data_IF_066728612246
#
_entry.id   IF_066728612246
#
_cell.length_a   1.000
_cell.length_b   1.000
_cell.length_c   1.000
_cell.angle_alpha   90.00
_cell.angle_beta   90.00
_cell.angle_gamma   90.00
#
_symmetry.space_group_name_H-M   'P 1'
#
loop_
_entity.id
_entity.type
_entity.pdbx_description
1 polymer ?
#
# COMPACT_ATOMS: atom_id res chain seq x y z
N UNK A 1 4.98 3.14 4.80
CA UNK A 1 6.35 3.90 5.05
C UNK A 1 5.86 5.76 5.05
N UNK A 2 5.20 5.79 3.67
CA UNK A 2 5.02 7.24 3.22
C UNK A 2 4.23 8.27 4.30
N UNK A 3 2.91 7.40 4.67
CA UNK A 3 1.83 7.58 5.69
C UNK A 3 2.83 8.21 7.13
N UNK A 4 3.81 7.23 7.79
CA UNK A 4 4.20 7.90 8.85
C UNK A 4 5.08 9.12 8.53
N UNK A 5 5.96 9.20 7.83
CA UNK A 5 6.62 10.42 7.39
C UNK A 5 6.11 11.73 6.69
N UNK A 6 4.95 11.76 6.65
CA UNK A 6 3.78 12.80 5.69
C UNK A 6 3.47 13.37 7.38
N UNK A 7 3.11 12.46 8.28
CA UNK A 7 2.38 12.67 9.76
C UNK A 7 3.77 13.01 10.87
N UNK A 8 4.66 12.55 10.90
CA UNK A 8 6.23 13.14 11.55
C UNK A 8 6.68 14.38 10.90
N UNK A 9 6.34 15.12 10.02
CA UNK A 9 6.65 15.92 9.36
C UNK A 9 5.36 17.45 9.52
N UNK A 10 4.32 16.51 9.45
CA UNK A 10 2.75 17.42 10.08
C UNK A 10 3.08 18.13 11.48
N UNK A 11 3.36 17.00 12.39
CA UNK A 11 3.96 17.22 14.11
C UNK A 11 5.09 17.95 14.41
N UNK A 12 5.78 17.81 13.76
CA UNK A 12 7.06 18.96 13.19
C UNK A 12 6.58 20.40 13.20
N UNK A 13 5.67 20.77 12.49
CA UNK A 13 5.35 22.22 12.07
C UNK A 13 4.34 21.88 13.17
N UNK A 14 3.96 21.28 14.09
CA UNK A 14 2.87 22.09 15.30
C UNK A 14 1.25 21.22 15.41
N UNK A 15 1.39 20.41 14.53
CA UNK A 15 -0.09 19.55 14.27
C UNK A 15 0.28 18.36 15.06
N UNK A 16 -1.29 18.34 15.44
CA UNK A 16 -1.41 16.77 15.86
C UNK A 16 -1.95 16.07 15.63
N UNK A 17 -1.61 15.00 15.53
CA UNK A 17 -2.38 13.92 14.80
C UNK A 17 -2.52 12.60 15.47
N UNK A 18 -3.64 12.16 15.38
CA UNK A 18 -4.52 10.77 15.44
C UNK A 18 -4.72 9.77 14.30
N UNK A 19 -4.15 8.94 14.17
CA UNK A 19 -4.11 7.71 13.73
C UNK A 19 -5.28 6.89 14.30
N UNK A 20 -6.17 5.91 13.04
CA UNK A 20 -7.19 5.11 13.85
C UNK A 20 -7.03 4.07 12.78
N UNK A 21 -6.46 2.89 13.28
CA UNK A 21 -6.07 1.69 12.13
C UNK A 21 -6.59 0.28 12.82
N UNK A 22 -6.99 -0.56 11.49
CA UNK A 22 -7.83 -2.18 11.73
C UNK A 22 -6.90 -2.76 11.37
N UNK A 23 -5.76 -2.53 12.00
CA UNK A 23 -4.31 -3.86 11.89
C UNK A 23 -4.15 -4.06 13.10
N UNK A 24 -3.62 -5.69 12.81
CA UNK A 24 -2.99 -5.94 13.94
C UNK A 24 -1.14 -6.36 14.20
N UNK A 25 -0.38 -5.89 14.60
CA UNK A 25 0.83 -6.66 14.80
C UNK A 25 1.48 -7.69 15.39
N UNK A 26 0.80 -8.21 16.20
CA UNK A 26 0.81 -9.27 17.06
C UNK A 26 -0.54 -10.09 17.79
N UNK A 27 -0.91 -11.04 17.19
CA UNK A 27 -1.96 -11.91 17.95
C UNK A 27 -2.23 -11.71 19.44
N UNK A 28 -1.57 -11.53 20.16
CA UNK A 28 -1.77 -10.97 21.73
C UNK A 28 -2.15 -9.96 22.24
N UNK A 29 -2.41 -8.88 21.08
CA UNK A 29 -2.97 -7.63 21.09
C UNK A 29 -4.64 -7.97 21.09
N UNK A 30 -5.02 -8.98 20.67
CA UNK A 30 -6.92 -9.54 21.00
C UNK A 30 -7.11 -9.66 22.31
N UNK A 31 -7.41 -9.08 23.40
CA UNK A 31 -7.79 -9.49 24.49
C UNK A 31 -9.15 -9.39 24.85
N UNK A 32 -10.22 -9.11 24.39
CA UNK A 32 -11.78 -8.97 23.93
C UNK A 32 -12.01 -8.95 22.59
N UNK A 33 -13.86 -9.36 22.52
CA UNK A 33 -13.95 -9.03 20.86
C UNK A 33 -13.28 -7.81 19.98
N UNK A 34 -13.56 -6.61 21.12
CA UNK A 34 -13.27 -5.29 20.11
C UNK A 34 -12.21 -4.61 21.56
N UNK A 35 -10.89 -4.76 21.02
CA UNK A 35 -10.25 -4.44 21.61
C UNK A 35 -9.34 -3.09 21.06
N UNK A 36 -8.98 -2.00 22.01
CA UNK A 36 -8.67 -0.72 21.46
C UNK A 36 -6.81 -0.71 22.20
N UNK A 37 -6.02 -0.16 21.00
CA UNK A 37 -4.33 0.04 21.75
C UNK A 37 -4.25 1.24 21.42
N UNK A 38 -3.73 2.20 22.61
CA UNK A 38 -3.30 3.67 22.05
C UNK A 38 -1.71 3.08 22.10
N UNK A 39 -1.13 3.94 21.30
CA UNK A 39 -0.03 4.13 20.95
C UNK A 39 0.62 5.40 21.08
N UNK A 40 1.26 5.92 21.85
CA UNK A 40 1.44 7.24 21.68
C UNK A 40 3.21 7.37 21.20
N UNK A 41 3.08 8.26 20.10
CA UNK A 41 4.64 8.04 19.07
C UNK A 41 5.40 8.93 19.82
N UNK A 42 4.36 10.05 19.82
CA UNK A 42 5.43 11.63 20.45
C UNK A 42 3.44 11.97 21.15
N UNK A 43 4.14 13.21 21.82
CA UNK A 43 3.04 13.84 22.38
C UNK A 43 1.89 14.55 21.61
N UNK A 44 2.09 14.87 20.72
CA UNK A 44 1.32 15.26 19.09
C UNK A 44 1.16 14.00 18.56
N UNK A 45 1.30 12.83 18.21
CA UNK A 45 1.13 11.58 17.63
C UNK A 45 1.24 10.39 18.01
N UNK A 46 -0.45 9.94 17.92
CA UNK A 46 -0.75 8.90 19.01
C UNK A 46 -1.62 8.17 17.63
N UNK A 47 -1.40 6.84 17.59
CA UNK A 47 -2.11 5.27 16.93
C UNK A 47 -3.00 5.03 18.11
N UNK A 48 -4.45 4.83 17.39
CA UNK A 48 -5.41 4.28 17.78
C UNK A 48 -5.25 3.04 17.33
N UNK A 49 -5.14 1.97 17.68
CA UNK A 49 -5.38 0.19 16.77
C UNK A 49 -6.40 0.08 17.51
N UNK A 50 -7.61 -0.24 16.86
CA UNK A 50 -8.60 -1.30 16.89
C UNK A 50 -8.91 -2.37 16.17
N UNK A 51 -9.14 -3.02 17.23
CA UNK A 51 -8.71 -5.37 17.17
C UNK A 51 -10.19 -4.98 16.83
N UNK A 52 -10.93 -5.75 16.10
CA UNK A 52 -12.45 -7.03 16.06
C UNK A 52 -12.47 -7.94 15.35
N UNK A 53 -12.25 -8.61 16.33
CA UNK A 53 -11.96 -10.53 15.65
C UNK A 53 -13.20 -10.72 14.79
N UNK A 54 -14.07 -10.27 14.31
CA UNK A 54 -14.54 -10.68 13.18
C UNK A 54 -13.91 -10.02 11.85
N UNK A 55 -13.56 -8.72 12.24
CA UNK A 55 -12.58 -8.05 11.31
C UNK A 55 -11.26 -8.83 11.09
N UNK A 56 -10.72 -8.99 11.93
CA UNK A 56 -9.88 -10.46 11.38
C UNK A 56 -9.55 -11.16 10.58
N UNK A 57 -10.86 -12.23 10.79
CA UNK A 57 -11.72 -13.61 10.61
C UNK A 57 -12.01 -12.57 8.87
N UNK A 58 -12.89 -11.86 8.37
CA UNK A 58 -13.39 -11.15 7.44
C UNK A 58 -12.08 -10.64 6.30
N UNK A 59 -11.00 -10.14 6.93
CA UNK A 59 -10.13 -9.79 6.00
C UNK A 59 -9.09 -11.33 5.54
N UNK A 60 -8.89 -11.60 6.95
CA UNK A 60 -8.36 -12.93 6.31
C UNK A 60 -9.21 -14.01 5.02
N UNK A 61 -10.19 -13.92 5.19
CA UNK A 61 -11.19 -14.80 3.90
C UNK A 61 -11.18 -14.22 2.73
N UNK A 62 -11.20 -12.10 2.69
CA UNK A 62 -10.83 -11.60 1.76
C UNK A 62 -9.78 -11.45 0.97
N UNK A 63 -8.71 -11.53 1.88
CA UNK A 63 -6.92 -11.45 1.35
C UNK A 63 -6.81 -13.00 0.89
N UNK A 64 -7.30 -13.90 1.45
CA UNK A 64 -6.71 -15.30 0.98
C UNK A 64 -7.47 -15.68 -1.13
N UNK A 65 -8.59 -14.78 -0.92
CA UNK A 65 -9.28 -14.68 -2.21
C UNK A 65 -9.16 -14.17 -3.27
N UNK A 66 -7.21 -13.41 -2.74
CA UNK A 66 -6.81 -12.03 -3.61
C UNK A 66 -7.46 -10.62 -3.40
N UNK A 67 -8.50 -10.47 -2.40
CA UNK A 67 -9.15 -8.86 -2.09
C UNK A 67 -8.36 -8.57 -1.14
N UNK A 68 -8.72 -7.12 -1.00
CA UNK A 68 -8.18 -6.29 -0.16
C UNK A 68 -9.00 -6.29 0.98
N UNK A 69 -8.48 -5.22 1.63
CA UNK A 69 -9.45 -5.20 3.31
C UNK A 69 -10.93 -4.38 2.94
N UNK A 70 -11.93 -4.70 1.66
CA UNK A 70 -12.69 -4.42 1.33
C UNK A 70 -13.94 -4.25 2.52
N UNK A 71 -14.09 -4.89 3.32
CA UNK A 71 -15.25 -4.68 4.23
C UNK A 71 -15.04 -3.55 5.83
N UNK A 72 -13.73 -3.37 6.20
CA UNK A 72 -13.32 -2.42 7.04
C UNK A 72 -14.00 -1.24 7.50
N UNK A 73 -14.63 -0.97 6.67
CA UNK A 73 -15.66 0.21 6.99
C UNK A 73 -17.04 -0.53 6.79
N UNK A 74 -17.41 -1.12 6.61
CA UNK A 74 -18.79 -1.79 6.67
C UNK A 74 -18.58 -2.44 8.08
N UNK A 75 -17.81 -3.29 8.74
CA UNK A 75 -17.19 -3.94 10.04
C UNK A 75 -17.32 -2.76 10.99
N UNK A 76 -16.72 -1.23 10.62
CA UNK A 76 -17.14 -0.04 11.37
C UNK A 76 -18.74 0.27 11.99
N UNK A 77 -19.13 0.57 10.62
CA UNK A 77 -20.71 0.63 10.72
C UNK A 77 -21.84 -0.34 11.80
N UNK A 78 -20.92 -1.82 11.89
CA UNK A 78 -21.57 -2.48 12.88
C UNK A 78 -21.47 -2.03 14.58
N UNK A 79 -20.09 -2.33 14.54
CA UNK A 79 -19.23 -2.29 16.22
C UNK A 79 -19.10 -0.39 16.31
N UNK A 80 -19.27 0.47 15.57
CA UNK A 80 -19.52 2.16 15.81
C UNK A 80 -18.38 2.61 16.86
N UNK A 81 -17.05 2.35 16.79
CA UNK A 81 -16.22 2.57 18.38
C UNK A 81 -16.41 4.16 18.27
N UNK A 82 -16.29 4.27 19.54
CA UNK A 82 -16.51 5.40 20.38
C UNK A 82 -15.64 6.00 20.12
N UNK A 83 -14.29 5.97 20.16
CA UNK A 83 -12.92 6.59 20.05
C UNK A 83 -12.48 7.30 18.46
N UNK A 84 -13.32 6.11 17.43
CA UNK A 84 -13.21 6.76 16.41
C UNK A 84 -14.36 8.23 15.95
N UNK A 85 -15.41 7.98 16.14
CA UNK A 85 -16.39 8.85 16.21
C UNK A 85 -16.01 10.16 17.32
N UNK A 86 -15.08 10.46 18.69
CA UNK A 86 -14.98 11.34 19.28
C UNK A 86 -13.65 11.77 18.29
N UNK A 87 -13.12 11.22 17.41
CA UNK A 87 -11.65 11.72 16.95
C UNK A 87 -12.49 12.36 15.63
N UNK A 88 -12.92 11.76 14.83
CA UNK A 88 -13.69 12.32 13.56
C UNK A 88 -14.40 13.89 13.97
N UNK A 89 -15.01 13.96 15.41
CA UNK A 89 -15.16 15.29 15.64
C UNK A 89 -14.17 16.24 16.07
N UNK A 90 -12.90 15.85 16.19
CA UNK A 90 -12.12 16.76 17.05
C UNK A 90 -10.68 16.82 16.07
N UNK A 91 -10.96 16.78 14.80
CA UNK A 91 -10.22 16.93 13.32
C UNK A 91 -10.84 18.03 12.46
N UNK A 92 -9.70 19.19 12.43
CA UNK A 92 -9.94 19.89 11.44
C UNK A 92 -9.62 19.34 9.97
N UNK A 93 -8.87 18.23 9.93
CA UNK A 93 -8.69 17.70 8.42
C UNK A 93 -9.12 15.88 8.62
N UNK A 94 -9.39 15.24 7.66
CA UNK A 94 -9.73 13.91 8.10
C UNK A 94 -9.24 13.26 6.45
N UNK A 95 -8.12 12.30 7.15
CA UNK A 95 -6.93 11.59 5.55
C UNK A 95 -7.55 10.20 5.63
N UNK A 96 -7.94 9.50 4.86
CA UNK A 96 -8.13 8.13 4.45
C UNK A 96 -7.52 7.39 3.92
N UNK A 97 -6.40 6.60 4.42
CA UNK A 97 -5.88 5.91 3.21
C UNK A 97 -6.61 4.39 3.00
N UNK A 98 -6.34 4.35 1.82
CA UNK A 98 -7.04 3.16 0.49
C UNK A 98 -8.94 3.69 0.78
N UNK A 99 -9.64 3.28 -0.22
CA UNK A 99 -11.37 3.41 -0.11
C UNK A 99 -12.08 2.91 0.95
N UNK A 100 -11.47 1.81 1.46
CA UNK A 100 -11.93 0.73 2.32
C UNK A 100 -13.11 1.01 3.24
N UNK A 101 -12.56 2.59 4.16
CA UNK A 101 -13.48 2.89 5.46
C UNK A 101 -13.97 4.23 4.83
N UNK A 102 -13.57 4.88 4.21
CA UNK A 102 -14.21 6.16 3.08
C UNK A 102 -15.09 6.65 3.53
N UNK A 103 -16.43 5.39 3.12
CA UNK A 103 -17.73 5.62 2.77
C UNK A 103 -18.61 5.95 4.67
N UNK A 104 -17.80 5.10 5.94
CA UNK A 104 -18.14 5.52 7.53
C UNK A 104 -17.35 6.69 7.36
N UNK A 105 -16.36 7.16 7.17
CA UNK A 105 -16.00 8.35 8.07
C UNK A 105 -16.77 9.86 7.09
N UNK A 106 -17.20 9.41 5.56
CA UNK A 106 -17.91 10.62 4.93
C UNK A 106 -19.50 10.40 5.55
N UNK A 107 -19.81 9.51 5.89
CA UNK A 107 -21.41 9.69 6.52
C UNK A 107 -21.09 9.80 8.04
N UNK A 108 -19.79 10.40 8.81
CA UNK A 108 -19.87 10.59 10.36
C UNK A 108 -19.41 12.22 10.31
N UNK A 109 -18.24 12.69 9.42
CA UNK A 109 -17.83 13.26 9.71
C UNK A 109 -18.79 14.91 9.42
N UNK A 110 -18.25 16.03 10.22
CA UNK A 110 -19.31 17.25 9.91
C UNK A 110 -19.17 17.25 8.50
N UNK A 111 -19.66 18.34 8.09
CA UNK A 111 -20.05 18.74 6.97
C UNK A 111 -19.01 19.59 6.40
N UNK A 112 -18.23 20.27 6.97
CA UNK A 112 -17.17 21.83 6.87
C UNK A 112 -16.09 21.23 7.20
N UNK A 113 -15.42 19.60 7.57
CA UNK A 113 -14.60 19.21 7.54
C UNK A 113 -13.86 18.55 6.33
N UNK A 114 -12.94 19.27 5.29
CA UNK A 114 -12.34 18.21 4.26
C UNK A 114 -12.18 16.93 5.04
N UNK A 115 -12.48 15.81 3.71
CA UNK A 115 -11.94 14.72 3.49
C UNK A 115 -10.90 14.36 2.35
N UNK A 116 -9.67 13.93 2.96
CA UNK A 116 -8.34 13.81 1.98
C UNK A 116 -8.54 11.91 1.73
N UNK A 117 -8.61 11.90 0.70
CA UNK A 117 -8.31 10.18 0.11
C UNK A 117 -6.81 9.83 0.03
N UNK A 118 -6.17 9.21 -0.18
CA UNK A 118 -4.72 8.92 -0.34
C UNK A 118 -5.38 7.03 -0.73
N UNK A 119 -4.71 6.97 -2.33
CA UNK A 119 -4.74 6.07 -2.58
C UNK A 119 -3.15 5.17 -3.09
N UNK A 120 -2.89 4.37 -3.11
CA UNK A 120 -1.39 4.04 -3.18
C UNK A 120 -1.09 3.15 -4.27
N UNK A 121 -2.19 2.29 -4.84
CA UNK A 121 -2.34 2.07 -6.38
C UNK A 121 -4.21 1.95 -6.47
N UNK A 122 -3.87 2.02 -8.30
CA UNK A 122 -5.73 1.66 -8.24
C UNK A 122 -5.79 0.19 -8.25
N UNK A 123 -6.87 0.37 -6.82
CA UNK A 123 -6.89 -1.00 -6.21
C UNK A 123 -7.54 -1.83 -6.73
N UNK A 124 -8.80 -1.39 -7.82
CA UNK A 124 -9.06 -2.37 -8.74
C UNK A 124 -7.70 -3.48 -9.60
N UNK A 125 -7.16 -2.81 -10.40
CA UNK A 125 -6.19 -3.35 -11.09
C UNK A 125 -5.60 -4.44 -10.29
N UNK A 126 -5.18 -4.38 -9.01
CA UNK A 126 -4.92 -5.18 -8.06
C UNK A 126 -5.65 -6.38 -8.19
N UNK A 127 -6.85 -6.20 -7.90
CA UNK A 127 -8.17 -7.21 -8.27
C UNK A 127 -8.86 -8.36 -9.33
N UNK A 128 -8.11 -7.80 -10.73
CA UNK A 128 -8.15 -8.04 -11.39
C UNK A 128 -7.00 -9.21 -12.60
N UNK A 129 -5.54 -8.75 -11.57
CA UNK A 129 -4.48 -9.13 -11.89
C UNK A 129 -4.33 -10.84 -10.64
N UNK A 130 -5.14 -10.85 -10.39
CA UNK A 130 -5.03 -12.16 -9.56
C UNK A 130 -5.85 -13.10 -9.99
N UNK A 131 -5.02 -14.44 -10.97
CA UNK A 131 -5.77 -15.07 -12.08
C UNK A 131 -5.92 -16.22 -10.72
N UNK A 132 -5.42 -16.52 -10.31
CA UNK A 132 -5.38 -17.46 -8.74
C UNK A 132 -6.71 -18.46 -8.44
N UNK A 133 -7.52 -17.77 -8.79
CA UNK A 133 -8.62 -18.13 -8.62
C UNK A 133 -10.22 -18.69 -9.55
N UNK A 134 -9.65 -19.66 -10.68
CA UNK A 134 -10.83 -19.70 -11.76
C UNK A 134 -12.59 -20.79 -10.73
N UNK A 135 -12.46 -21.35 -9.31
CA UNK A 135 -13.35 -21.92 -8.55
C UNK A 135 -14.25 -21.10 -8.37
N UNK A 136 -14.21 -19.92 -8.22
CA UNK A 136 -14.80 -18.55 -7.35
C UNK A 136 -14.94 -17.46 -8.45
N UNK A 137 -15.58 -18.12 -9.87
CA UNK A 137 -15.71 -16.73 -10.58
C UNK A 137 -17.12 -15.55 -10.38
N UNK A 138 -18.30 -15.95 -9.37
CA UNK A 138 -19.42 -14.89 -9.02
C UNK A 138 -18.83 -14.32 -8.13
N UNK A 139 -18.13 -14.97 -6.93
CA UNK A 139 -17.96 -14.75 -5.51
C UNK A 139 -16.73 -13.35 -5.98
N UNK A 140 -15.39 -13.49 -6.71
CA UNK A 140 -14.79 -12.65 -7.47
C UNK A 140 -14.94 -11.51 -8.14
N UNK A 141 -16.22 -11.90 -8.92
CA UNK A 141 -17.01 -10.73 -9.38
C UNK A 141 -17.89 -9.41 -8.52
N UNK A 142 -17.88 -10.24 -7.81
CA UNK A 142 -19.05 -9.43 -6.58
C UNK A 142 -17.68 -8.77 -5.80
N UNK A 143 -16.94 -9.21 -5.46
CA UNK A 143 -15.27 -8.56 -4.72
C UNK A 143 -14.95 -7.29 -5.61
N UNK A 144 -15.01 -7.87 -7.07
CA UNK A 144 -14.63 -7.06 -7.65
C UNK A 144 -14.93 -6.08 -7.72
N UNK A 145 -16.75 -5.66 -8.24
CA UNK A 145 -17.82 -4.61 -8.40
C UNK A 145 -17.81 -3.59 -7.15
N UNK A 146 -17.92 -4.69 -5.62
CA UNK A 146 -17.91 -4.16 -4.45
C UNK A 146 -16.69 -3.14 -4.73
N UNK A 147 -15.26 -3.75 -4.56
CA UNK A 147 -14.34 -2.41 -4.61
C UNK A 147 -14.41 -1.40 -5.54
N UNK A 148 -14.98 -1.42 -6.65
CA UNK A 148 -15.03 -0.47 -7.88
C UNK A 148 -16.19 0.21 -7.07
N UNK A 149 -17.10 0.14 -6.83
CA UNK A 149 -17.89 0.92 -5.97
C UNK A 149 -17.72 1.94 -5.33
N UNK A 150 -16.42 1.12 -4.02
CA UNK A 150 -16.01 1.91 -2.98
C UNK A 150 -15.18 2.94 -3.28
N UNK A 151 -14.19 2.13 -4.17
CA UNK A 151 -13.13 2.92 -4.44
C UNK A 151 -13.96 4.08 -5.40
N UNK A 152 -14.97 4.04 -6.23
CA UNK A 152 -15.76 5.34 -7.40
C UNK A 152 -16.42 6.19 -5.94
N UNK A 153 -16.92 5.30 -4.84
CA UNK A 153 -17.36 6.44 -4.11
C UNK A 153 -16.66 7.22 -3.43
N UNK A 154 -15.11 6.67 -2.82
CA UNK A 154 -14.02 7.39 -2.18
C UNK A 154 -13.80 8.47 -3.18
N UNK A 155 -13.60 8.51 -4.48
CA UNK A 155 -12.78 8.80 -5.25
C UNK A 155 -13.87 10.42 -5.78
N UNK A 156 -14.84 10.12 -6.17
CA UNK A 156 -15.95 10.96 -6.02
C UNK A 156 -16.36 11.90 -5.39
N UNK A 157 -16.06 11.58 -4.07
CA UNK A 157 -16.53 12.31 -2.78
C UNK A 157 -15.48 13.00 -1.52
N UNK A 158 -14.72 12.65 -2.41
CA UNK A 158 -12.88 13.56 -1.52
C UNK A 158 -12.71 14.89 -2.50
N UNK A 159 -12.71 15.96 -1.13
CA UNK A 159 -12.28 16.89 -1.07
C UNK A 159 -10.67 17.10 -2.08
N UNK A 160 -9.94 16.40 -1.49
CA UNK A 160 -8.40 16.10 -2.09
C UNK A 160 -8.12 14.50 -2.38
N UNK A 161 -7.40 14.24 -3.47
CA UNK A 161 -7.04 13.17 -3.60
C UNK A 161 -5.11 12.82 -3.95
N UNK A 162 -4.84 12.19 -2.73
CA UNK A 162 -3.05 11.83 -3.60
C UNK A 162 -3.16 10.22 -3.96
N UNK A 163 -2.25 10.56 -5.05
CA UNK A 163 -1.74 9.43 -5.73
C UNK A 163 -0.44 9.19 -5.75
N UNK A 164 0.17 8.21 -5.67
CA UNK A 164 1.62 8.14 -5.69
C UNK A 164 2.71 8.26 -7.09
N UNK A 165 2.09 8.29 -8.55
CA UNK A 165 2.53 8.71 -9.68
C UNK A 165 0.92 9.36 -10.30
N UNK A 166 1.57 10.12 -11.56
CA UNK A 166 1.69 10.56 -12.55
C UNK A 166 0.46 9.18 -13.21
N UNK A 167 0.96 8.41 -13.47
CA UNK A 167 0.10 7.10 -13.83
C UNK A 167 -1.27 7.25 -13.19
N UNK A 168 -1.17 6.94 -12.06
CA UNK A 168 -2.23 6.62 -11.34
C UNK A 168 -3.30 7.93 -11.15
N UNK A 169 -2.65 8.92 -11.28
CA UNK A 169 -3.38 10.45 -11.51
C UNK A 169 -4.53 10.04 -13.00
N UNK A 170 -3.75 9.44 -13.95
CA UNK A 170 -4.02 9.83 -15.05
C UNK A 170 -5.30 8.43 -15.02
N UNK A 171 -4.96 7.12 -14.37
CA UNK A 171 -5.93 5.85 -14.17
C UNK A 171 -7.07 6.03 -13.50
N UNK A 172 -7.21 6.84 -12.41
CA UNK A 172 -8.20 7.24 -11.63
C UNK A 172 -8.89 8.22 -12.30
N UNK A 173 -8.53 9.40 -12.90
CA UNK A 173 -9.23 10.14 -13.71
C UNK A 173 -10.04 10.01 -14.76
N UNK A 174 -9.49 8.87 -15.35
CA UNK A 174 -9.89 8.48 -16.95
C UNK A 174 -11.12 7.43 -16.36
N UNK A 175 -10.47 6.30 -15.39
CA UNK A 175 -11.59 5.98 -14.83
C UNK A 175 -12.78 5.55 -14.53
N UNK A 176 -13.03 6.89 -13.10
CA UNK A 176 -13.92 7.75 -12.34
C UNK A 176 -13.95 9.23 -12.83
N UNK A 177 -13.87 9.52 -14.28
CA UNK A 177 -14.22 10.77 -14.68
C UNK A 177 -13.82 12.06 -13.38
N UNK A 178 -13.25 11.94 -13.14
CA UNK A 178 -13.22 13.13 -11.69
C UNK A 178 -11.81 13.98 -12.43
N UNK A 179 -12.07 15.05 -11.73
CA UNK A 179 -11.16 16.55 -11.81
C UNK A 179 -10.08 16.26 -11.55
N UNK A 180 -9.10 16.47 -12.32
CA UNK A 180 -7.45 16.06 -11.94
C UNK A 180 -7.26 17.21 -11.17
N UNK A 181 -7.81 18.05 -10.95
CA UNK A 181 -7.34 19.64 -10.15
C UNK A 181 -7.98 18.87 -8.65
N UNK A 182 -8.45 17.83 -8.87
CA UNK A 182 -8.67 17.50 -6.84
C UNK A 182 -7.43 16.48 -6.99
N UNK A 183 -6.99 15.87 -7.88
CA UNK A 183 -5.76 14.68 -7.53
C UNK A 183 -4.12 15.40 -7.50
N UNK A 184 -3.47 15.17 -6.68
CA UNK A 184 -2.53 15.39 -6.21
C UNK A 184 -0.95 14.78 -6.04
N UNK A 185 -0.13 14.50 -6.78
CA UNK A 185 0.72 13.50 -6.75
C UNK A 185 1.87 13.76 -5.86
N UNK A 186 1.42 12.58 -5.15
CA UNK A 186 2.84 13.05 -4.20
C UNK A 186 3.28 11.58 -3.79
N UNK A 187 4.44 11.51 -4.32
CA UNK A 187 5.54 10.12 -4.91
C UNK A 187 5.87 9.68 -3.51
N UNK A 188 6.38 8.42 -3.69
CA UNK A 188 6.87 7.58 -2.04
C UNK A 188 8.39 8.16 -2.26
N UNK A 189 8.92 8.24 -0.66
CA UNK A 189 10.02 8.66 -1.15
C UNK A 189 11.17 7.72 -0.16
N UNK A 190 12.27 7.74 -0.10
CA UNK A 190 12.75 7.01 1.17
C UNK A 190 13.83 7.70 2.13
N UNK A 191 14.28 6.58 2.96
CA UNK A 191 14.82 7.61 3.95
C UNK A 191 16.59 7.50 3.79
N UNK A 192 16.51 9.19 3.77
CA UNK A 192 17.96 9.34 2.77
C UNK A 192 19.28 9.38 3.91
N UNK A 193 18.47 9.39 5.28
CA UNK A 193 19.14 8.86 6.33
C UNK A 193 20.23 7.41 6.21
N UNK A 194 19.26 6.36 6.10
CA UNK A 194 19.37 5.10 6.05
C UNK A 194 19.81 4.64 4.30
N UNK A 195 19.52 4.95 3.41
CA UNK A 195 19.74 5.20 2.17
C UNK A 195 20.52 5.77 1.42
N UNK A 196 22.24 6.22 1.27
CA UNK A 196 22.85 6.84 0.36
C UNK A 196 23.01 6.27 -0.58
N UNK A 197 23.61 7.18 -1.62
CA UNK A 197 24.46 6.75 -2.53
C UNK A 197 26.06 6.36 -2.34
N UNK A 198 25.86 4.39 -3.08
CA UNK A 198 27.36 4.28 -2.69
C UNK A 198 28.43 4.72 -3.68
N UNK A 199 29.31 4.88 -3.48
CA UNK A 199 31.17 5.33 -4.21
C UNK A 199 31.23 4.55 -4.88
N UNK A 200 31.82 5.09 -5.92
CA UNK A 200 32.47 3.55 -6.85
C UNK A 200 33.00 2.42 -6.38
N UNK A 201 33.69 3.20 -5.24
CA UNK A 201 35.29 1.60 -4.66
C UNK A 201 34.20 1.37 -3.91
N UNK A 202 32.64 1.55 -2.92
CA UNK A 202 32.25 0.61 -2.33
C UNK A 202 31.37 -0.42 -3.42
N UNK A 203 30.69 -0.03 -4.09
CA UNK A 203 30.73 -0.61 -5.70
C UNK A 203 31.21 -1.69 -6.06
N UNK A 204 32.70 -1.44 -6.24
CA UNK A 204 33.86 -2.41 -6.45
C UNK A 204 33.87 -3.57 -5.25
N UNK A 205 33.87 -3.20 -4.23
CA UNK A 205 34.23 -4.29 -2.71
C UNK A 205 32.97 -4.96 -2.74
N UNK A 206 31.70 -4.75 -2.99
CA UNK A 206 30.28 -5.20 -2.74
C UNK A 206 30.54 -6.05 -4.22
N UNK A 207 30.48 -6.28 -5.44
CA UNK A 207 30.46 -6.99 -6.12
C UNK A 207 31.32 -8.08 -6.45
N UNK A 208 32.47 -7.79 -5.70
CA UNK A 208 34.04 -8.25 -5.86
C UNK A 208 33.42 -9.57 -4.68
N UNK A 209 33.10 -8.80 -3.02
CA UNK A 209 32.24 -10.04 -2.07
C UNK A 209 31.10 -11.03 -2.65
N UNK A 210 30.48 -10.22 -3.53
CA UNK A 210 28.92 -11.10 -3.40
C UNK A 210 29.39 -11.90 -4.91
N UNK A 211 29.92 -11.61 -6.09
CA UNK A 211 30.36 -11.97 -7.16
C UNK A 211 31.46 -12.60 -7.41
N UNK A 212 33.34 -12.38 -6.75
CA UNK A 212 34.27 -12.54 -6.99
C UNK A 212 35.05 -11.79 -8.11
N UNK A 213 34.40 -11.19 -9.01
CA UNK A 213 34.80 -10.30 -9.90
C UNK A 213 34.39 -8.74 -9.94
N UNK A 214 34.90 -7.75 -9.68
CA UNK A 214 34.42 -6.44 -9.75
C UNK A 214 34.58 -5.86 -11.15
N UNK A 215 35.05 -6.45 -12.25
CA UNK A 215 35.03 -6.01 -13.43
C UNK A 215 33.83 -6.43 -14.19
N UNK A 216 32.58 -7.19 -13.82
CA UNK A 216 31.44 -7.54 -14.45
C UNK A 216 30.26 -6.55 -14.26
N UNK A 217 29.74 -6.27 -15.50
CA UNK A 217 28.57 -5.34 -15.19
C UNK A 217 27.04 -6.40 -14.27
N UNK A 218 27.19 -5.65 -13.28
CA UNK A 218 25.93 -6.31 -12.57
C UNK A 218 24.50 -5.59 -12.61
N UNK A 219 23.27 -6.65 -13.34
CA UNK A 219 22.39 -5.66 -13.54
C UNK A 219 21.07 -6.54 -12.30
N UNK A 220 21.17 -5.72 -11.40
CA UNK A 220 19.94 -5.79 -10.71
C UNK A 220 18.69 -6.00 -10.21
N UNK A 221 18.25 -6.97 -10.39
CA UNK A 221 16.22 -7.09 -10.04
C UNK A 221 15.89 -7.34 -8.48
N UNK A 222 15.18 -6.44 -7.84
CA UNK A 222 15.14 -7.18 -6.69
C UNK A 222 13.25 -7.25 -6.11
N UNK A 223 12.80 -8.23 -6.00
CA UNK A 223 11.50 -8.37 -6.02
C UNK A 223 10.83 -9.01 -4.72
N UNK A 224 9.83 -9.24 -3.92
CA UNK A 224 8.83 -10.28 -3.08
C UNK A 224 8.12 -11.09 -4.39
N UNK A 225 8.51 -12.00 -3.95
CA UNK A 225 7.36 -13.28 -4.51
C UNK A 225 5.57 -12.73 -4.53
N UNK A 226 5.59 -12.03 -5.72
CA UNK A 226 4.48 -11.46 -5.80
C UNK A 226 4.21 -11.41 -7.45
N UNK A 227 3.12 -11.69 -7.70
CA UNK A 227 2.51 -12.23 -9.52
C UNK A 227 3.28 -11.17 -10.64
N UNK A 228 3.19 -10.08 -10.19
CA UNK A 228 4.41 -8.72 -11.31
C UNK A 228 5.37 -8.75 -11.02
N UNK A 229 6.42 -8.60 -10.17
CA UNK A 229 7.60 -9.37 -9.84
C UNK A 229 7.75 -11.02 -10.13
N UNK A 230 7.14 -11.87 -10.56
CA UNK A 230 7.04 -12.96 -11.30
C UNK A 230 7.16 -12.94 -12.78
N UNK A 231 6.45 -11.79 -13.22
CA UNK A 231 6.33 -11.68 -14.44
C UNK A 231 7.19 -10.79 -15.24
N UNK A 232 7.99 -9.99 -14.25
CA UNK A 232 9.09 -9.26 -14.29
C UNK A 232 10.30 -9.98 -14.82
N UNK A 233 10.72 -11.03 -13.88
CA UNK A 233 11.65 -11.69 -13.71
C UNK A 233 11.56 -13.04 -14.88
N UNK A 234 10.44 -13.79 -15.35
CA UNK A 234 10.14 -14.69 -16.32
C UNK A 234 10.86 -13.38 -18.24
N UNK A 235 10.05 -12.53 -17.76
CA UNK A 235 10.47 -11.14 -18.86
C UNK A 235 12.13 -11.15 -18.96
N UNK A 236 12.81 -10.79 -17.62
CA UNK A 236 14.06 -10.56 -17.87
C UNK A 236 14.79 -12.01 -18.64
N UNK A 237 14.49 -13.05 -17.89
CA UNK A 237 14.85 -14.31 -18.29
C UNK A 237 15.12 -14.99 -20.16
N UNK A 238 13.72 -14.64 -19.95
CA UNK A 238 13.31 -15.29 -21.28
C UNK A 238 13.70 -13.90 -22.71
N UNK A 239 13.54 -12.51 -22.45
CA UNK A 239 13.60 -11.64 -23.46
C UNK A 239 15.28 -10.31 -23.55
N UNK A 240 15.15 -9.95 -21.74
CA UNK A 240 16.45 -9.42 -21.93
C UNK A 240 17.74 -9.80 -21.69
N UNK A 241 17.53 -10.58 -20.84
CA UNK A 241 19.04 -11.22 -20.76
C UNK A 241 19.72 -11.94 -21.95
N UNK A 242 19.03 -12.58 -22.35
CA UNK A 242 19.67 -12.82 -24.15
C UNK A 242 19.81 -11.72 -24.50
N UNK A 243 19.00 -10.83 -25.16
CA UNK A 243 19.58 -9.70 -25.71
C UNK A 243 20.92 -8.44 -25.24
N UNK A 244 20.99 -8.23 -24.06
CA UNK A 244 21.52 -7.53 -23.01
C UNK A 244 23.00 -8.33 -23.42
N UNK A 245 22.61 -9.81 -23.30
CA UNK A 245 24.39 -10.82 -23.31
C UNK A 245 25.05 -10.91 -24.64
N UNK A 246 24.16 -10.70 -25.47
CA UNK A 246 24.79 -10.57 -27.06
C UNK A 246 25.49 -9.58 -27.09
N UNK A 247 25.23 -8.24 -26.68
CA UNK A 247 26.74 -6.99 -26.79
C UNK A 247 26.79 -7.04 -25.39
N UNK A 248 26.89 -7.49 -24.40
CA UNK A 248 27.56 -7.29 -23.56
C UNK A 248 27.72 -8.48 -22.72
N UNK A 249 28.90 -8.98 -22.65
CA UNK A 249 29.16 -10.57 -22.70
C UNK A 249 29.56 -10.69 -21.16
N UNK A 250 30.35 -9.46 -20.75
CA UNK A 250 30.89 -9.63 -19.44
C UNK A 250 29.78 -8.82 -18.20
N UNK A 251 28.38 -9.36 -18.51
CA UNK A 251 27.33 -8.91 -17.63
C UNK A 251 27.04 -10.12 -16.81
N UNK A 252 26.14 -9.60 -15.73
CA UNK A 252 25.68 -10.55 -14.51
C UNK A 252 23.85 -10.19 -13.87
N UNK A 253 23.27 -10.85 -14.36
CA UNK A 253 21.77 -10.91 -14.07
C UNK A 253 21.76 -11.25 -12.81
N UNK A 254 21.72 -10.41 -11.53
CA UNK A 254 21.06 -10.87 -10.19
C UNK A 254 19.90 -10.36 -9.54
N UNK A 255 18.91 -11.86 -9.34
CA UNK A 255 17.71 -11.53 -8.72
C UNK A 255 17.88 -11.59 -7.04
N UNK A 256 16.94 -10.31 -6.48
CA UNK A 256 17.10 -10.40 -5.40
C UNK A 256 16.04 -10.23 -4.58
N UNK A 257 15.51 -11.36 -3.29
CA UNK A 257 14.21 -11.48 -2.60
C UNK A 257 13.66 -12.94 -2.87
N UNK A 258 12.54 -13.11 -2.31
CA UNK A 258 11.88 -13.85 -2.35
C UNK A 258 11.29 -14.38 -3.62
N UNK A 259 11.34 -13.66 -4.51
CA UNK A 259 10.71 -14.35 -6.10
C UNK A 259 12.39 -14.68 -6.95
N UNK A 260 13.33 -14.55 -6.46
CA UNK A 260 14.52 -15.34 -7.03
C UNK A 260 14.66 -16.80 -6.36
N UNK A 261 14.27 -16.67 -4.99
CA UNK A 261 14.28 -18.38 -4.68
C UNK A 261 13.14 -19.26 -5.26
N UNK A 262 12.12 -18.53 -5.95
CA UNK A 262 10.98 -19.10 -6.36
C UNK A 262 11.79 -19.41 -8.21
N UNK A 263 12.39 -19.07 -8.68
CA UNK A 263 12.89 -19.43 -9.76
C UNK A 263 14.30 -20.16 -9.73
N UNK A 264 14.81 -20.66 -8.20
CA UNK A 264 15.86 -21.05 -7.54
C UNK A 264 15.21 -22.80 -8.38
N UNK A 265 13.94 -22.52 -6.96
CA UNK A 265 13.45 -24.02 -7.09
C UNK A 265 12.24 -24.74 -8.20
N UNK A 266 12.51 -24.04 -9.53
CA UNK A 266 11.77 -24.98 -10.75
C UNK A 266 13.44 -24.84 -11.77
#
# INVERSE_FOLDING_TARGET
MRAHYLNSNAVKLGHKISIFSQDILNINEVKTLNSIKKIPITNNYIEYRYINIFSLVVNYITVSLGASKLFTGNILKIFKPKILNELIKKCDIIKVEHPWQFSYIFNKKPNDIPIILVEHNAEFDRLIGSNDLMLLKPLKKLLINTAIEKEKFAVENADLIFTVSEEDKNKLGRKYSVNKSKIYVIPNGVDTSRFTISTHTEKNIYKRQIMGDSNKKVILFVGSLYHPNIEAVKFIIDKVAPEVLKNYKNSLFVIVGSVGNYFKSI
#
